data_IF_242208582061
#
_entry.id   IF_242208582061
#
_cell.length_a   1.000
_cell.length_b   1.000
_cell.length_c   1.000
_cell.angle_alpha   90.00
_cell.angle_beta   90.00
_cell.angle_gamma   90.00
#
_symmetry.space_group_name_H-M   'P 1'
#
loop_
_entity.id
_entity.type
_entity.pdbx_description
1 polymer ?
#
# COMPACT_ATOMS: atom_id res chain seq x y z
N UNK A 1 20.98 -22.28 -5.50
CA UNK A 1 19.71 -22.10 -5.26
C UNK A 1 19.26 -20.91 -6.62
N UNK A 2 18.17 -20.88 -7.23
CA UNK A 2 18.16 -20.09 -8.35
C UNK A 2 17.08 -18.78 -8.04
N UNK A 3 16.13 -19.40 -7.22
CA UNK A 3 15.01 -17.96 -6.82
C UNK A 3 15.90 -17.53 -5.62
N UNK A 4 15.67 -16.21 -5.39
CA UNK A 4 16.43 -15.59 -3.97
C UNK A 4 15.60 -14.90 -3.70
N UNK A 5 14.52 -14.45 -4.00
CA UNK A 5 13.43 -13.71 -3.06
C UNK A 5 12.35 -12.86 -3.92
N UNK A 6 11.49 -12.49 -3.43
CA UNK A 6 10.61 -11.50 -4.28
C UNK A 6 11.34 -10.84 -4.15
N UNK A 7 11.19 -10.11 -5.87
CA UNK A 7 11.71 -8.91 -6.51
C UNK A 7 11.02 -7.49 -6.08
N UNK A 8 9.39 -8.08 -5.81
CA UNK A 8 8.70 -7.16 -6.09
C UNK A 8 7.22 -8.06 -6.36
N UNK A 9 6.32 -6.89 -5.97
CA UNK A 9 4.70 -7.24 -6.18
C UNK A 9 4.14 -6.20 -7.32
N UNK A 10 3.49 -6.69 -7.76
CA UNK A 10 2.41 -5.22 -8.88
C UNK A 10 0.75 -5.37 -8.10
N UNK A 11 0.15 -4.58 -8.10
CA UNK A 11 -1.10 -3.75 -7.41
C UNK A 11 -1.41 -3.25 -8.73
N UNK A 12 -2.74 -3.59 -8.88
CA UNK A 12 -3.49 -2.48 -10.11
C UNK A 12 -4.74 -1.39 -9.58
N UNK A 13 -4.47 -0.13 -10.65
CA UNK A 13 -5.25 1.02 -9.83
C UNK A 13 -6.48 1.15 -11.25
N UNK A 14 -7.46 1.89 -10.84
CA UNK A 14 -7.55 2.07 -12.37
C UNK A 14 -7.51 2.89 -13.25
N UNK A 15 -7.23 2.40 -14.54
CA UNK A 15 -7.20 3.40 -15.45
C UNK A 15 -7.44 4.94 -15.45
N UNK A 16 -6.68 5.94 -15.64
CA UNK A 16 -6.63 7.76 -15.14
C UNK A 16 -6.24 7.67 -14.14
N UNK A 17 -6.15 6.78 -12.71
CA UNK A 17 -5.84 6.87 -11.44
C UNK A 17 -4.25 7.11 -11.00
N UNK A 18 -3.69 6.46 -11.94
CA UNK A 18 -2.28 6.19 -11.63
C UNK A 18 -1.47 7.24 -11.12
N UNK A 19 -1.83 8.97 -11.26
CA UNK A 19 -1.16 9.95 -10.98
C UNK A 19 -1.66 9.99 -9.26
N UNK A 20 -2.77 9.44 -9.13
CA UNK A 20 -3.12 9.57 -7.33
C UNK A 20 -1.73 8.95 -6.49
N UNK A 21 -1.71 7.75 -7.67
CA UNK A 21 -0.48 6.74 -6.42
C UNK A 21 0.50 7.27 -6.07
N UNK A 22 1.36 8.23 -6.41
CA UNK A 22 2.76 9.09 -5.73
C UNK A 22 2.06 9.79 -4.04
N UNK A 23 0.86 10.26 -4.12
CA UNK A 23 0.30 10.70 -3.24
C UNK A 23 0.37 9.79 -2.23
N UNK A 24 -0.06 8.36 -2.52
CA UNK A 24 -0.49 7.72 -1.26
C UNK A 24 1.01 7.11 -1.03
N UNK A 25 1.19 5.86 -1.62
CA UNK A 25 2.74 5.34 -1.98
C UNK A 25 3.87 6.21 -1.57
N UNK A 26 4.00 7.17 -1.68
CA UNK A 26 5.40 7.64 -1.90
C UNK A 26 4.72 8.63 -0.50
N UNK A 27 4.46 9.68 -0.58
CA UNK A 27 3.84 10.56 0.82
C UNK A 27 3.30 10.77 1.47
N UNK A 28 2.58 9.20 1.37
CA UNK A 28 1.88 8.31 3.03
C UNK A 28 2.27 7.33 3.34
N UNK A 29 2.67 6.34 2.53
CA UNK A 29 3.30 5.14 3.03
C UNK A 29 5.01 5.50 3.11
N UNK A 30 5.70 6.60 2.72
CA UNK A 30 6.97 6.84 2.60
C UNK A 30 7.95 5.80 1.93
N UNK A 31 7.36 5.20 1.04
CA UNK A 31 7.85 4.63 -0.45
C UNK A 31 8.61 5.87 -1.41
N UNK A 32 9.71 5.11 -1.89
CA UNK A 32 10.57 6.14 -3.20
C UNK A 32 9.87 6.20 -4.44
N UNK A 33 9.62 7.01 -4.70
CA UNK A 33 9.79 6.68 -6.56
C UNK A 33 10.61 6.49 -7.42
N UNK A 34 10.68 5.56 -8.20
CA UNK A 34 11.45 5.25 -9.03
C UNK A 34 11.46 5.42 -10.72
N UNK A 35 12.24 5.86 -11.16
CA UNK A 35 11.84 6.33 -12.92
C UNK A 35 11.23 4.86 -13.29
N UNK A 36 10.34 5.25 -14.45
CA UNK A 36 9.89 3.89 -15.01
C UNK A 36 10.49 3.97 -16.13
N UNK A 37 10.49 2.57 -17.39
CA UNK A 37 10.55 3.19 -18.77
C UNK A 37 9.74 4.17 -19.39
N UNK A 38 10.51 5.09 -20.54
CA UNK A 38 10.19 6.34 -20.74
C UNK A 38 8.71 5.84 -21.18
N UNK A 39 8.30 4.61 -22.41
CA UNK A 39 7.30 4.19 -22.88
C UNK A 39 6.50 3.77 -21.85
N UNK A 40 6.37 3.99 -20.44
CA UNK A 40 5.26 3.26 -19.45
C UNK A 40 5.01 4.58 -19.11
N UNK A 41 5.02 5.46 -18.58
CA UNK A 41 5.39 6.55 -17.72
C UNK A 41 3.90 6.48 -17.22
N UNK A 42 2.70 6.30 -18.24
CA UNK A 42 1.57 7.07 -17.90
C UNK A 42 0.42 5.69 -17.43
N UNK A 43 1.26 4.51 -17.31
CA UNK A 43 0.86 3.07 -17.28
C UNK A 43 1.07 2.46 -16.07
N UNK A 44 2.36 2.94 -15.72
CA UNK A 44 2.88 2.35 -14.39
C UNK A 44 3.62 2.88 -13.82
N UNK A 45 3.51 2.72 -12.18
CA UNK A 45 4.25 3.70 -11.46
C UNK A 45 5.19 2.58 -10.12
N UNK A 46 6.90 2.84 -10.12
CA UNK A 46 7.77 1.90 -9.17
C UNK A 46 8.00 2.66 -8.00
N UNK A 47 7.75 1.98 -6.68
CA UNK A 47 7.95 2.39 -5.66
C UNK A 47 9.44 1.42 -4.88
N UNK A 48 9.92 1.90 -4.53
CA UNK A 48 11.00 1.41 -4.22
C UNK A 48 10.69 1.38 -2.30
N UNK A 49 10.24 0.07 -1.62
CA UNK A 49 10.05 -0.14 -0.33
C UNK A 49 10.56 0.09 0.67
N UNK A 50 11.74 -0.43 0.50
CA UNK A 50 13.19 -0.27 1.23
C UNK A 50 14.21 0.31 0.21
N UNK A 51 15.25 1.04 0.03
CA UNK A 51 16.73 1.20 -0.57
C UNK A 51 17.39 -0.01 -0.97
N UNK A 52 17.45 0.14 -2.08
CA UNK A 52 17.88 -1.19 -3.23
C UNK A 52 17.40 -2.69 -2.50
N UNK A 53 15.99 -2.55 -1.95
CA UNK A 53 15.36 -3.58 -1.78
C UNK A 53 14.45 -4.04 -2.53
N UNK A 54 12.92 -4.37 -1.62
CA UNK A 54 12.03 -4.93 -2.51
C UNK A 54 11.07 -3.47 -3.06
N UNK A 55 10.59 -4.09 -4.24
CA UNK A 55 9.48 -2.86 -5.08
C UNK A 55 8.20 -2.89 -5.05
N UNK A 56 7.69 -2.15 -4.77
CA UNK A 56 5.92 -2.25 -5.67
C UNK A 56 5.73 -1.16 -6.86
N UNK A 57 4.98 -2.57 -7.42
CA UNK A 57 4.84 -1.99 -8.46
C UNK A 57 3.35 -1.67 -9.02
N UNK A 58 2.69 -0.32 -9.10
CA UNK A 58 1.47 0.11 -9.84
C UNK A 58 1.37 0.08 -11.05
N UNK A 59 0.35 -0.59 -11.78
CA UNK A 59 -0.31 -0.54 -12.78
C UNK A 59 -1.76 -0.32 -13.28
N UNK A 60 -1.89 0.87 -14.18
CA UNK A 60 -3.26 1.28 -13.82
C UNK A 60 -4.44 0.27 -14.74
N UNK A 61 -4.26 -0.98 -14.49
CA UNK A 61 -5.20 -2.00 -15.69
C UNK A 61 -6.28 -2.57 -14.59
N UNK A 62 -6.55 -2.00 -13.49
CA UNK A 62 -7.83 -2.34 -12.65
C UNK A 62 -8.96 -2.32 -13.47
N UNK A 63 -9.99 -3.42 -13.34
CA UNK A 63 -11.27 -3.66 -13.48
C UNK A 63 -12.07 -2.80 -12.47
N UNK A 64 -13.35 -1.81 -12.65
CA UNK A 64 -14.11 -1.36 -11.88
C UNK A 64 -15.13 -2.50 -11.39
N UNK A 65 -15.00 -3.96 -12.05
CA UNK A 65 -16.19 -4.68 -11.20
C UNK A 65 -15.17 -5.92 -10.49
N UNK A 66 -14.03 -5.48 -10.03
CA UNK A 66 -13.26 -6.53 -9.60
C UNK A 66 -13.95 -6.52 -8.27
N UNK A 67 -14.00 -7.83 -7.24
CA UNK A 67 -14.72 -7.94 -6.46
C UNK A 67 -13.58 -7.45 -5.13
N UNK A 68 -14.49 -7.09 -3.83
CA UNK A 68 -13.31 -6.94 -2.83
C UNK A 68 -12.44 -7.98 -2.32
N UNK A 69 -11.21 -8.00 -2.93
CA UNK A 69 -10.19 -9.23 -2.26
C UNK A 69 -9.64 -8.90 -0.92
N UNK A 70 -9.22 -10.31 -0.74
CA UNK A 70 -8.75 -10.41 0.69
C UNK A 70 -6.81 -10.33 0.31
N UNK A 71 -6.60 -10.71 -0.65
CA UNK A 71 -5.04 -11.08 -1.14
C UNK A 71 -4.26 -9.37 -1.09
N UNK A 72 -3.33 -9.22 -0.77
CA UNK A 72 -2.37 -8.49 -0.31
C UNK A 72 -1.13 -8.98 -0.56
N UNK A 73 -0.30 -7.85 -0.28
CA UNK A 73 1.13 -8.04 -0.09
C UNK A 73 1.21 -7.66 1.62
N UNK A 74 2.05 -8.20 2.49
CA UNK A 74 2.12 -7.65 3.80
C UNK A 74 3.90 -6.72 4.03
N UNK A 75 3.69 -5.91 4.62
CA UNK A 75 4.87 -4.97 4.36
C UNK A 75 5.50 -5.04 5.99
N UNK A 76 7.13 -5.31 6.27
CA UNK A 76 7.22 -5.74 7.48
C UNK A 76 7.83 -4.20 8.07
N UNK A 77 7.36 -3.97 9.29
CA UNK A 77 7.70 -2.24 9.77
C UNK A 77 8.97 -2.21 10.82
N UNK A 78 9.79 -1.69 10.73
CA UNK A 78 11.00 -1.93 11.72
C UNK A 78 10.73 -2.10 13.28
N UNK A 79 9.05 -1.29 14.54
CA UNK A 79 9.00 -1.65 15.17
C UNK A 79 7.67 -1.83 15.61
N UNK A 80 7.09 -1.95 16.85
CA UNK A 80 5.76 -1.87 17.40
C UNK A 80 5.34 -0.10 17.80
N UNK A 81 6.15 0.54 17.71
CA UNK A 81 6.49 1.78 17.85
C UNK A 81 6.04 2.55 16.47
N UNK A 82 7.08 2.43 15.43
CA UNK A 82 6.82 2.57 13.44
C UNK A 82 5.25 2.25 13.19
N UNK A 83 5.24 0.59 13.79
CA UNK A 83 4.04 0.59 13.05
C UNK A 83 2.47 1.46 13.53
N UNK A 84 2.53 1.68 14.70
CA UNK A 84 1.49 2.92 15.08
C UNK A 84 1.82 4.35 14.92
N UNK A 85 2.76 4.78 14.42
CA UNK A 85 3.03 6.04 13.75
C UNK A 85 2.82 5.84 12.25
N UNK A 86 2.59 4.55 11.20
CA UNK A 86 2.36 4.09 10.62
C UNK A 86 0.89 4.18 10.32
N UNK A 87 0.23 3.65 10.81
CA UNK A 87 -1.33 3.46 11.12
C UNK A 87 -1.70 5.10 11.46
N UNK A 88 -1.13 5.87 12.41
CA UNK A 88 -1.78 6.84 12.85
C UNK A 88 -1.44 7.79 11.73
N UNK A 89 -0.40 8.01 10.63
CA UNK A 89 -0.24 8.69 9.24
C UNK A 89 -1.12 8.07 8.48
N UNK A 90 -1.34 7.30 8.48
CA UNK A 90 -2.60 7.05 7.14
C UNK A 90 -4.19 6.80 7.58
N UNK A 91 -4.28 7.00 8.82
CA UNK A 91 -5.65 7.45 9.35
C UNK A 91 -5.79 8.68 9.41
N UNK A 92 -4.95 9.40 9.73
CA UNK A 92 -4.86 11.38 9.52
C UNK A 92 -4.99 11.54 7.84
N UNK A 93 -4.09 10.35 7.03
CA UNK A 93 -4.85 11.09 5.96
C UNK A 93 -5.75 10.61 5.34
N UNK A 94 -5.96 9.55 5.83
CA UNK A 94 -8.23 9.02 5.82
C UNK A 94 -8.80 10.33 5.75
N UNK A 95 -8.40 10.62 6.58
CA UNK A 95 -9.55 11.63 7.47
C UNK A 95 -9.64 12.93 6.97
N UNK A 96 -8.34 13.12 6.43
CA UNK A 96 -8.04 14.62 5.71
C UNK A 96 -9.09 15.33 4.41
N UNK A 97 -9.26 16.40 4.53
CA UNK A 97 -9.54 17.00 3.01
C UNK A 97 -8.60 16.87 1.95
N UNK A 98 -7.71 16.66 2.25
CA UNK A 98 -6.13 16.92 1.80
C UNK A 98 -6.17 15.50 0.62
N UNK A 99 -6.80 14.46 1.32
CA UNK A 99 -6.98 13.23 0.37
C UNK A 99 -7.51 13.31 -0.51
N UNK A 100 -8.78 13.74 -0.65
CA UNK A 100 -9.22 13.84 -1.98
C UNK A 100 -9.19 13.35 -2.60
N UNK A 101 -9.11 12.27 -4.37
CA UNK A 101 -9.67 11.49 -5.06
C UNK A 101 -8.84 10.15 -4.14
N UNK A 102 -7.49 10.27 -3.91
CA UNK A 102 -6.27 9.39 -3.48
C UNK A 102 -6.42 8.79 -1.97
N UNK A 103 -7.83 9.51 -1.31
CA UNK A 103 -8.43 8.66 -0.27
C UNK A 103 -8.55 7.38 -0.06
N UNK A 104 -7.78 6.75 0.85
CA UNK A 104 -7.46 5.64 1.44
C UNK A 104 -9.22 4.89 1.67
N UNK A 105 -9.83 3.74 0.63
CA UNK A 105 -10.90 3.16 0.67
C UNK A 105 -11.33 3.23 2.34
N UNK A 106 -10.15 2.26 2.83
CA UNK A 106 -10.73 1.73 4.40
C UNK A 106 -8.81 1.69 5.34
N UNK A 107 -9.25 2.71 6.31
CA UNK A 107 -7.73 2.56 7.01
C UNK A 107 -8.23 1.97 8.22
N UNK A 108 -7.34 1.22 8.90
CA UNK A 108 -8.16 0.71 10.36
C UNK A 108 -7.70 2.04 11.34
N UNK A 109 -8.40 2.16 12.46
CA UNK A 109 -8.04 3.25 13.27
C UNK A 109 -7.34 3.28 14.45
N UNK A 110 -6.30 4.02 14.67
CA UNK A 110 -5.51 3.59 15.84
C UNK A 110 -6.39 3.19 16.97
N UNK A 111 -6.01 2.60 17.89
CA UNK A 111 -6.39 2.05 19.32
C UNK A 111 -8.14 1.49 18.62
N UNK A 112 -8.28 0.87 17.99
CA UNK A 112 -9.61 0.00 17.53
C UNK A 112 -9.13 -1.16 17.14
N UNK A 113 -10.10 -2.16 17.25
CA UNK A 113 -9.59 -3.50 16.78
C UNK A 113 -9.51 -3.34 15.28
N UNK A 114 -8.19 -4.36 14.60
CA UNK A 114 -7.75 -3.91 13.04
C UNK A 114 -8.63 -5.06 12.44
N UNK A 115 -9.14 -4.72 11.23
CA UNK A 115 -10.05 -5.16 10.18
C UNK A 115 -9.06 -6.79 9.57
N UNK A 116 -8.32 -7.11 10.57
CA UNK A 116 -7.62 -8.77 10.13
C UNK A 116 -8.50 -10.02 10.84
N UNK A 117 -8.35 -10.83 10.50
CA UNK A 117 -8.45 -12.20 11.53
C UNK A 117 -7.79 -12.19 12.77
N UNK A 118 -8.31 -13.03 13.65
CA UNK A 118 -8.23 -13.01 15.26
C UNK A 118 -7.65 -13.76 15.34
N UNK A 119 -7.23 -13.95 16.90
CA UNK A 119 -6.48 -15.64 17.12
C UNK A 119 -4.89 -15.57 17.70
N UNK A 120 -4.39 -16.08 18.43
CA UNK A 120 -3.36 -16.11 19.57
C UNK A 120 -2.43 -16.20 18.47
N UNK A 121 -2.30 -16.79 17.17
CA UNK A 121 -0.99 -16.90 16.47
C UNK A 121 -0.82 -15.52 15.32
N UNK A 122 -1.95 -14.39 15.56
CA UNK A 122 -1.72 -12.98 14.60
C UNK A 122 -0.89 -12.53 15.26
N UNK A 123 0.02 -12.20 14.10
CA UNK A 123 1.21 -10.62 14.68
C UNK A 123 0.31 -9.65 15.16
N UNK A 124 0.79 -8.82 15.81
CA UNK A 124 0.88 -7.26 15.64
C UNK A 124 0.75 -6.84 14.39
N UNK A 125 -0.40 -6.58 13.57
CA UNK A 125 -0.73 -5.95 12.53
C UNK A 125 -2.16 -4.68 12.47
N UNK A 126 -1.72 -3.94 10.77
CA UNK A 126 -3.19 -3.45 11.22
C UNK A 126 -2.95 -3.32 9.70
N UNK A 127 -4.45 -3.10 8.87
CA UNK A 127 -4.67 -3.31 7.58
C UNK A 127 -5.35 -1.89 6.89
N UNK A 128 -5.23 -1.23 5.25
CA UNK A 128 -5.65 -0.33 4.92
C UNK A 128 -6.15 -0.58 3.17
N UNK A 129 -6.96 0.14 2.85
CA UNK A 129 -6.71 -0.15 1.50
C UNK A 129 -6.72 1.25 0.87
N UNK A 130 -5.92 1.06 -0.43
CA UNK A 130 -5.26 2.36 -1.10
C UNK A 130 -6.72 2.69 -1.59
N UNK A 131 -6.71 3.98 -2.23
CA UNK A 131 -7.73 4.74 -2.86
C UNK A 131 -8.56 3.72 -4.15
N UNK A 132 -7.47 2.76 -4.76
CA UNK A 132 -8.40 1.86 -5.66
C UNK A 132 -8.90 0.71 -5.13
N UNK A 133 -8.78 0.34 -3.51
CA UNK A 133 -9.16 -0.95 -3.08
C UNK A 133 -8.45 -2.22 -2.43
N UNK A 134 -6.89 -1.77 -3.10
CA UNK A 134 -5.87 -2.99 -2.98
C UNK A 134 -5.81 -3.29 -1.80
N UNK A 135 -5.71 -4.14 -0.70
CA UNK A 135 -5.35 -4.44 0.36
C UNK A 135 -4.32 -4.36 1.04
N UNK A 136 -3.68 -3.66 1.77
CA UNK A 136 -2.46 -3.45 2.58
C UNK A 136 -2.32 -3.84 3.73
N UNK A 137 -1.24 -5.41 4.37
CA UNK A 137 -0.64 -5.26 5.32
C UNK A 137 0.10 -4.76 5.88
N UNK A 138 0.34 -4.36 7.04
CA UNK A 138 1.82 -4.14 7.72
C UNK A 138 1.83 -4.53 9.27
N UNK A 139 3.09 -5.47 9.43
CA UNK A 139 3.21 -6.05 10.66
C UNK A 139 4.92 -6.36 10.97
N UNK A 140 5.11 -6.59 11.72
CA UNK A 140 6.79 -6.54 12.69
C UNK A 140 7.35 -7.96 12.15
#
# INVERSE_FOLDING_TARGET
MLITGIAHVNLTVLPGTLHLAKKFYDEVLGFTSVPVPVLQKDHLAWFDITPQGQQIHISDSASPLEPKSSRHPCFRVASPEALIELQKKIWTFYESEEAGEARPREADKPGEVDSGAKGVEYPIRFFARDFSGNRLEFSL
#
